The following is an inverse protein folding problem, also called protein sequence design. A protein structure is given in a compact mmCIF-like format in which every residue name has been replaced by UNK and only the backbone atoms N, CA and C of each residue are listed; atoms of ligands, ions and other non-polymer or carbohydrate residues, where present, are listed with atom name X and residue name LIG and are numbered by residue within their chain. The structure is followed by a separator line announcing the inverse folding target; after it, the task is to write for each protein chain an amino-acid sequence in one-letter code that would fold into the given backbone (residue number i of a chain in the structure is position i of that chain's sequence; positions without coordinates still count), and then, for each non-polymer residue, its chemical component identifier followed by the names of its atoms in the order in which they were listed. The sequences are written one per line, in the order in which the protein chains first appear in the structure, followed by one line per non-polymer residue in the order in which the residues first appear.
data_IF_530562133325
#
_entry.id   IF_530562133325
#
_cell.length_a   1.000
_cell.length_b   1.000
_cell.length_c   1.000
_cell.angle_alpha   90.00
_cell.angle_beta   90.00
_cell.angle_gamma   90.00
#
_symmetry.space_group_name_H-M   'P 1'
#
loop_
_entity.id
_entity.type
_entity.pdbx_description
1 polymer ?
#
# COMPACT_ATOMS: atom_id res chain seq x y z
N UNK A 1 18.12 -2.65 6.60
CA UNK A 1 17.78 -1.69 5.44
C UNK A 1 16.72 -2.74 4.66
N UNK A 2 16.13 -2.32 3.79
CA UNK A 2 15.34 -3.11 2.59
C UNK A 2 16.39 -3.33 1.90
N UNK A 3 16.86 -4.70 1.22
CA UNK A 3 17.30 -5.29 0.38
C UNK A 3 17.58 -5.75 -0.90
N UNK A 4 17.62 -4.41 -1.93
CA UNK A 4 16.94 -4.35 -3.40
C UNK A 4 17.28 -5.40 -4.49
N UNK A 5 18.26 -5.74 -3.85
CA UNK A 5 19.28 -6.93 -4.58
C UNK A 5 18.16 -8.28 -4.45
N UNK A 6 17.34 -8.24 -3.68
CA UNK A 6 16.35 -9.53 -3.65
C UNK A 6 15.23 -9.32 -4.19
N UNK A 7 15.37 -8.21 -5.17
CA UNK A 7 13.74 -7.93 -5.49
C UNK A 7 12.46 -8.10 -4.63
N UNK A 8 12.53 -7.13 -3.62
CA UNK A 8 11.58 -7.53 -2.68
C UNK A 8 10.13 -7.09 -2.96
N UNK A 9 9.07 -7.63 -2.04
CA UNK A 9 7.83 -7.51 -2.68
C UNK A 9 6.95 -6.82 -1.39
N UNK A 10 6.18 -5.76 -2.03
CA UNK A 10 5.73 -4.83 -1.37
C UNK A 10 3.99 -4.55 -1.99
N UNK A 11 3.64 -5.16 -0.13
CA UNK A 11 2.21 -4.45 0.04
C UNK A 11 1.87 -2.86 -0.37
N UNK A 12 1.21 -2.44 -1.91
CA UNK A 12 0.89 -0.78 -1.53
C UNK A 12 -0.32 -0.69 -0.54
N UNK A 13 -0.20 0.79 -0.63
CA UNK A 13 -1.08 1.34 0.31
C UNK A 13 -2.40 1.42 -0.11
N UNK A 14 -3.48 1.02 0.53
CA UNK A 14 -5.10 0.90 -0.35
C UNK A 14 -5.74 1.22 0.71
N UNK A 15 -6.35 2.33 0.68
CA UNK A 15 -7.08 3.41 1.85
C UNK A 15 -8.82 2.15 1.73
N UNK A 16 -8.47 1.93 3.20
CA UNK A 16 -9.41 0.80 3.80
C UNK A 16 -9.45 -0.79 3.94
N UNK A 17 -8.02 -0.31 3.22
CA UNK A 17 -8.18 -2.35 3.11
C UNK A 17 -6.75 -2.77 3.50
N UNK A 18 -5.31 -1.67 3.26
CA UNK A 18 -4.15 -2.25 4.08
C UNK A 18 -3.95 -1.77 5.76
N UNK A 19 -5.35 -1.86 6.33
CA UNK A 19 -4.74 -1.61 7.87
C UNK A 19 -3.76 -2.79 8.57
N UNK A 20 -3.46 -2.54 9.63
CA UNK A 20 -2.14 -3.37 10.73
C UNK A 20 -2.71 -4.76 10.33
N UNK A 21 -4.11 -5.23 10.50
CA UNK A 21 -4.92 -6.71 10.46
C UNK A 21 -4.20 -7.25 9.15
N UNK A 22 -4.71 -6.81 7.73
CA UNK A 22 -4.03 -7.26 6.72
C UNK A 22 -2.78 -7.19 6.28
N UNK A 23 -1.89 -5.95 7.06
CA UNK A 23 -0.56 -5.94 6.67
C UNK A 23 0.23 -7.28 7.65
N UNK A 24 -0.23 -7.39 8.71
CA UNK A 24 0.07 -8.59 9.18
C UNK A 24 0.19 -9.92 8.84
N UNK A 25 -1.18 -10.09 8.46
CA UNK A 25 -1.27 -11.32 7.28
C UNK A 25 -0.53 -11.28 6.30
N UNK A 26 -0.20 -10.38 5.22
CA UNK A 26 0.70 -10.46 4.27
C UNK A 26 1.87 -11.12 4.73
N UNK A 27 2.31 -10.62 5.58
CA UNK A 27 4.06 -10.51 5.98
C UNK A 27 4.05 -11.93 6.32
N UNK A 28 3.17 -12.62 6.87
CA UNK A 28 3.53 -14.52 6.80
C UNK A 28 3.24 -15.02 5.87
N UNK A 29 3.32 -14.49 4.96
CA UNK A 29 2.97 -15.22 2.99
C UNK A 29 4.16 -14.39 2.35
N UNK A 30 4.93 -13.44 2.89
CA UNK A 30 6.15 -13.48 2.19
C UNK A 30 6.10 -12.08 1.96
N UNK A 31 5.55 -11.46 1.76
CA UNK A 31 5.23 -9.62 1.69
C UNK A 31 6.70 -9.15 2.56
N UNK A 32 8.03 -8.37 1.75
CA UNK A 32 9.02 -8.29 2.55
C UNK A 32 8.29 -7.02 3.27
N UNK A 33 8.29 -5.35 2.40
CA UNK A 33 7.78 -4.26 2.78
C UNK A 33 6.20 -4.27 2.80
N UNK A 34 5.75 -3.61 4.19
CA UNK A 34 4.42 -3.40 4.18
C UNK A 34 4.35 -1.76 4.11
N UNK A 35 3.86 -1.04 3.54
CA UNK A 35 2.98 0.31 3.31
C UNK A 35 1.53 0.79 3.95
N UNK A 36 1.82 1.30 4.56
CA UNK A 36 0.22 1.77 5.86
C UNK A 36 -1.05 2.46 4.65
N UNK A 37 -1.66 2.71 5.10
CA UNK A 37 -2.91 3.11 4.19
C UNK A 37 -2.38 4.72 4.48
N UNK A 38 -2.77 5.87 3.39
CA UNK A 38 -2.59 6.75 3.25
C UNK A 38 -2.86 7.83 4.80
N UNK A 39 -2.05 8.36 5.34
CA UNK A 39 -2.36 9.25 6.85
C UNK A 39 -2.36 10.36 5.75
N UNK A 40 -3.23 11.25 6.41
CA UNK A 40 -3.15 12.88 6.15
C UNK A 40 -2.18 13.85 7.31
N UNK A 41 -1.22 14.44 6.66
CA UNK A 41 -0.44 15.21 7.77
C UNK A 41 -1.10 16.23 8.26
N UNK A 42 -2.63 16.77 8.00
CA UNK A 42 -2.77 17.61 8.66
C UNK A 42 -3.81 16.75 9.55
N UNK A 43 -4.11 16.06 9.41
CA UNK A 43 -5.21 14.72 10.23
C UNK A 43 -4.28 14.78 11.79
N UNK A 44 -2.64 14.25 11.47
CA UNK A 44 -1.68 14.30 12.46
C UNK A 44 -1.77 15.15 13.06
N UNK A 45 -1.55 16.50 12.21
CA UNK A 45 -1.21 18.02 13.41
C UNK A 45 -2.16 18.24 13.74
N UNK A 46 -3.90 18.53 13.77
CA UNK A 46 -4.27 18.95 14.20
C UNK A 46 -6.18 18.18 14.83
N UNK A 47 -5.70 16.97 14.53
CA UNK A 47 -7.06 16.02 14.73
C UNK A 47 -6.29 15.06 15.76
N UNK A 48 -5.23 14.60 15.34
CA UNK A 48 -4.01 13.76 16.65
C UNK A 48 -5.26 12.77 17.49
N UNK A 49 -6.40 12.56 16.44
CA UNK A 49 -7.43 11.47 17.11
C UNK A 49 -6.54 10.05 17.49
N UNK A 50 -6.87 9.32 18.41
CA UNK A 50 -6.51 7.88 19.01
C UNK A 50 -6.66 7.27 17.28
N UNK A 51 -7.89 7.25 16.51
CA UNK A 51 -7.64 6.87 15.40
C UNK A 51 -6.36 7.06 14.17
N UNK A 52 -6.12 8.21 14.18
CA UNK A 52 -5.02 8.35 13.29
C UNK A 52 -3.55 8.41 13.77
N UNK A 53 -3.51 7.78 14.94
CA UNK A 53 -2.68 7.42 15.57
C UNK A 53 -2.31 5.97 15.57
N UNK A 54 -3.61 5.40 15.64
CA UNK A 54 -3.62 4.03 15.59
C UNK A 54 -2.88 3.40 13.91
N UNK A 55 -3.01 4.22 12.96
CA UNK A 55 -2.66 4.49 11.58
C UNK A 55 -1.06 3.92 11.70
N UNK A 56 -0.34 4.58 12.79
CA UNK A 56 0.48 4.54 12.80
C UNK A 56 1.70 2.98 13.04
N UNK A 57 0.30 2.20 14.10
CA UNK A 57 1.12 1.44 15.12
C UNK A 57 1.04 0.30 13.61
N UNK A 58 2.06 -0.92 14.14
CA UNK A 58 2.40 -1.80 13.10
C UNK A 58 2.39 -3.27 14.18
N UNK A 59 1.97 -4.25 13.32
CA UNK A 59 2.56 -5.54 14.04
C UNK A 59 3.88 -6.22 14.24
N UNK A 60 3.75 -7.14 14.78
CA UNK A 60 5.62 -7.05 15.27
C UNK A 60 6.45 -7.97 14.15
N UNK A 61 5.63 -8.48 13.52
CA UNK A 61 6.52 -9.38 12.39
C UNK A 61 6.24 -8.40 11.21
N UNK A 62 5.74 -6.87 11.22
CA UNK A 62 5.74 -5.53 10.30
C UNK A 62 7.57 -5.55 10.08
N UNK A 63 8.83 -5.54 9.82
CA UNK A 63 9.62 -5.08 9.12
C UNK A 63 10.14 -5.44 7.90
N UNK A 64 10.97 -4.68 7.49
CA UNK A 64 10.35 -3.20 7.38
C UNK A 64 9.15 -2.86 6.91
N UNK A 65 8.83 -1.86 7.70
CA UNK A 65 7.44 -0.82 7.91
C UNK A 65 7.58 0.43 7.41
N UNK A 66 6.87 0.36 6.35
CA UNK A 66 6.56 1.98 5.90
C UNK A 66 5.52 2.59 5.99
N UNK A 67 5.36 4.26 6.90
CA UNK A 67 4.09 4.93 7.01
C UNK A 67 4.06 5.72 5.57
N UNK A 68 3.27 5.84 4.79
CA UNK A 68 2.74 6.96 3.70
C UNK A 68 2.22 8.00 4.15
N UNK A 69 2.19 9.04 3.91
CA UNK A 69 1.75 10.44 4.28
C UNK A 69 1.23 11.14 3.19
N UNK A 70 0.31 11.77 3.46
CA UNK A 70 -0.15 12.82 1.94
C UNK A 70 -0.53 14.14 2.67
N UNK A 71 0.46 15.46 1.64
CA UNK A 71 0.26 16.36 2.52
C UNK A 71 1.04 17.25 1.32
N UNK A 72 0.56 18.64 1.43
CA UNK A 72 0.91 20.05 0.31
C UNK A 72 1.64 21.27 1.10
N UNK A 73 1.00 21.13 2.29
CA UNK A 73 2.01 21.85 3.31
C UNK A 73 3.09 21.85 3.73
N UNK A 74 4.15 22.37 3.88
CA UNK A 74 5.43 21.75 4.20
C UNK A 74 5.83 22.21 5.77
N UNK A 75 4.94 22.94 6.32
CA UNK A 75 5.28 23.22 7.68
C UNK A 75 4.42 22.02 8.14
N UNK A 76 3.30 21.42 8.13
CA UNK A 76 2.55 20.56 8.19
C UNK A 76 3.00 19.22 8.43
N UNK A 77 3.98 18.93 6.95
CA UNK A 77 4.54 17.86 6.76
C UNK A 77 5.40 17.85 7.72
N UNK A 78 6.51 18.71 7.85
CA UNK A 78 7.34 18.83 8.92
C UNK A 78 7.28 18.51 9.80
N UNK A 79 5.76 18.94 10.72
CA UNK A 79 5.07 18.89 11.75
C UNK A 79 4.66 17.00 12.13
N UNK A 80 3.96 16.43 11.28
CA UNK A 80 3.84 15.46 10.85
C UNK A 80 4.62 14.49 11.24
N UNK A 81 6.16 14.69 10.31
CA UNK A 81 7.30 13.67 10.56
C UNK A 81 7.44 13.95 11.86
N UNK A 82 7.53 15.08 12.48
CA UNK A 82 8.20 15.12 13.76
C UNK A 82 7.34 14.05 14.79
N UNK A 83 6.02 13.94 14.80
CA UNK A 83 5.17 12.95 15.70
C UNK A 83 5.07 11.69 15.02
N UNK A 84 5.77 10.94 13.72
CA UNK A 84 5.98 9.95 13.38
C UNK A 84 7.34 9.25 13.80
N UNK A 85 8.43 10.70 14.29
CA UNK A 85 9.75 10.29 14.86
C UNK A 85 9.66 9.46 16.28
N UNK A 86 8.30 10.16 16.84
CA UNK A 86 8.74 9.61 18.37
C UNK A 86 7.79 8.03 18.52
N UNK A 87 7.47 7.18 17.23
CA UNK A 87 6.86 6.08 16.76
C UNK A 87 8.42 4.71 16.34
N UNK A 88 8.24 4.24 17.49
CA UNK A 88 9.65 3.38 16.93
C UNK A 88 8.59 2.10 15.90
N UNK A 89 9.87 1.28 15.38
CA UNK A 89 9.66 0.15 14.87
C UNK A 89 9.04 0.43 13.09
N UNK A 90 9.06 1.87 13.01
CA UNK A 90 8.88 2.61 11.47
C UNK A 90 10.18 2.50 10.79
N UNK A 91 10.39 1.97 9.87
CA UNK A 91 11.13 1.80 9.22
C UNK A 91 11.70 3.21 8.24
N UNK A 92 10.56 3.40 7.36
CA UNK A 92 10.90 4.53 7.05
C UNK A 92 9.12 5.16 6.88
N UNK A 93 9.43 6.70 5.78
CA UNK A 93 8.44 7.50 5.43
C UNK A 93 8.19 7.28 3.72
N UNK A 94 6.71 7.47 3.52
CA UNK A 94 6.23 7.13 1.99
C UNK A 94 5.67 8.80 1.16
N UNK A 95 5.95 9.16 0.64
CA UNK A 95 5.27 10.46 0.60
C UNK A 95 4.17 10.21 -0.96
N UNK A 96 2.68 10.25 -0.56
CA UNK A 96 1.71 10.13 -1.60
C UNK A 96 1.61 11.04 -2.67
N UNK A 97 2.15 10.88 -3.77
CA UNK A 97 2.09 11.42 -4.87
C UNK A 97 1.15 11.02 -6.09
N UNK A 98 0.48 10.06 -6.07
CA UNK A 98 -0.62 8.97 -6.78
C UNK A 98 -1.93 9.21 -6.65
N UNK A 99 -2.38 9.65 -5.33
CA UNK A 99 -4.00 9.65 -5.00
C UNK A 99 -4.43 10.43 -6.18
N UNK A 100 -5.78 9.86 -6.68
CA UNK A 100 -6.59 10.92 -7.66
C UNK A 100 -7.75 11.45 -6.72
N UNK A 101 -7.99 11.21 -5.60
CA UNK A 101 -9.55 11.52 -4.89
C UNK A 101 -9.50 12.53 -4.91
N UNK A 102 -10.78 13.45 -5.52
CA UNK A 102 -10.98 14.61 -5.66
C UNK A 102 -10.83 15.11 -4.28
N UNK A 103 -11.04 14.62 -2.89
CA UNK A 103 -10.81 15.62 -1.61
C UNK A 103 -9.04 16.00 -1.46
N UNK A 104 -8.70 14.95 -2.19
CA UNK A 104 -7.20 15.01 -1.38
C UNK A 104 -6.26 16.15 -2.57
N UNK A 105 -6.59 15.91 -3.93
CA UNK A 105 -6.40 16.87 -5.03
C UNK A 105 -6.63 17.93 -4.73
N UNK A 106 -8.03 18.93 -4.45
CA UNK A 106 -8.21 19.57 -4.17
C UNK A 106 -7.54 20.61 -3.51
N UNK A 107 -6.93 19.57 -2.06
CA UNK A 107 -5.88 20.37 -1.21
C UNK A 107 -4.90 20.41 -1.41
N UNK A 108 -4.08 20.33 -2.75
CA UNK A 108 -2.67 20.07 -3.49
C UNK A 108 -2.06 19.15 -3.34
N UNK A 109 -2.09 17.94 -2.39
CA UNK A 109 -2.14 16.72 -1.90
C UNK A 109 -2.16 15.62 -3.16
N UNK A 110 -1.18 14.12 -2.93
CA UNK A 110 -1.46 13.30 -3.82
C UNK A 110 -1.10 13.73 -5.00
N UNK A 111 -1.70 13.50 -6.04
CA UNK A 111 -1.41 13.16 -7.50
C UNK A 111 -1.36 14.88 -7.78
N UNK A 112 -1.59 15.93 -7.41
CA UNK A 112 -1.58 17.67 -7.38
C UNK A 112 -0.43 17.65 -7.18
N UNK A 113 0.62 17.13 -6.62
CA UNK A 113 1.94 17.34 -6.66
C UNK A 113 2.78 17.06 -8.05
N UNK A 114 2.21 16.24 -8.65
CA UNK A 114 2.86 15.91 -9.85
C UNK A 114 2.53 17.29 -11.19
N UNK A 115 1.87 18.14 -10.84
CA UNK A 115 1.85 19.53 -11.86
C UNK A 115 3.01 20.38 -11.50
N UNK A 116 3.28 20.84 -10.33
CA UNK A 116 4.28 21.44 -9.63
C UNK A 116 5.83 20.53 -9.25
N UNK A 117 6.67 20.16 -9.82
CA UNK A 117 8.28 19.89 -9.81
C UNK A 117 8.88 20.27 -8.85
N UNK A 118 9.03 21.78 -8.68
CA UNK A 118 9.76 22.78 -7.69
C UNK A 118 9.00 22.57 -6.07
N UNK A 119 7.79 22.44 -5.94
CA UNK A 119 7.52 22.50 -4.89
C UNK A 119 7.16 21.03 -3.92
N UNK A 120 6.90 19.47 -5.65
CA UNK A 120 7.42 18.28 -4.98
C UNK A 120 8.70 18.38 -4.03
N UNK A 121 10.19 18.87 -5.50
CA UNK A 121 11.78 18.87 -4.51
C UNK A 121 11.47 19.49 -3.27
N UNK A 122 11.00 20.56 -2.87
CA UNK A 122 10.64 21.22 -1.89
C UNK A 122 10.13 20.30 -0.55
N UNK A 123 9.07 19.95 -1.04
CA UNK A 123 8.74 18.98 0.20
C UNK A 123 9.14 17.57 0.08
N UNK A 124 9.85 17.43 -0.24
CA UNK A 124 10.71 15.93 -0.60
C UNK A 124 11.92 16.24 0.79
N UNK A 125 12.76 16.92 0.08
CA UNK A 125 13.59 18.23 0.63
C UNK A 125 13.53 18.56 2.27
N UNK A 126 11.94 18.91 2.87
CA UNK A 126 12.19 19.22 4.13
C UNK A 126 11.38 18.44 4.54
N UNK A 127 10.80 16.99 4.65
CA UNK A 127 10.31 15.66 4.82
C UNK A 127 11.87 15.62 5.48
N UNK A 128 12.95 14.86 4.28
CA UNK A 128 13.95 14.53 4.56
C UNK A 128 14.67 15.01 5.49
N UNK A 129 15.03 16.60 5.79
CA UNK A 129 15.78 17.40 6.50
C UNK A 129 15.52 16.82 8.13
N UNK A 130 13.70 16.64 8.44
CA UNK A 130 13.35 16.51 10.16
C UNK A 130 13.34 15.18 10.27
N UNK A 131 12.87 14.16 8.94
CA UNK A 131 12.91 12.63 9.32
C UNK A 131 14.08 12.20 9.75
N UNK A 132 13.84 10.91 11.46
CA UNK A 132 14.99 10.37 11.70
C UNK A 132 14.59 8.82 11.77
N UNK A 133 13.73 8.78 10.54
CA UNK A 133 13.75 7.29 9.92
C UNK A 133 14.71 7.02 8.80
N UNK A 134 14.83 5.69 8.74
CA UNK A 134 16.04 5.06 7.97
C UNK A 134 15.77 5.59 6.32
N UNK A 135 14.87 5.66 5.83
CA UNK A 135 14.16 5.79 4.20
C UNK A 135 13.28 6.77 3.89
N UNK A 136 13.39 7.20 2.97
CA UNK A 136 12.13 8.44 2.48
C UNK A 136 11.88 7.92 1.10
N UNK A 137 10.63 7.30 0.76
CA UNK A 137 9.85 6.97 -0.55
C UNK A 137 9.09 7.99 -1.01
N UNK A 138 8.88 8.12 -2.58
CA UNK A 138 7.66 8.91 -3.20
C UNK A 138 6.77 7.84 -3.80
N UNK A 139 5.77 7.73 -3.20
CA UNK A 139 4.77 6.79 -4.61
C UNK A 139 4.08 8.03 -5.19
N UNK A 140 4.54 7.54 -6.79
CA UNK A 140 3.72 8.55 -7.89
C UNK A 140 2.80 7.41 -8.90
N UNK A 141 2.38 8.61 -9.78
CA UNK A 141 1.72 8.09 -10.91
C UNK A 141 2.60 8.20 -12.16
N UNK A 142 2.15 8.38 -13.25
CA UNK A 142 3.00 8.52 -14.58
C UNK A 142 3.09 10.32 -14.88
N UNK A 143 2.16 10.65 -14.29
CA UNK A 143 1.91 12.28 -14.31
C UNK A 143 0.71 12.36 -13.90
N UNK A 144 0.06 14.10 -14.09
CA UNK A 144 -1.32 14.27 -13.57
C UNK A 144 -2.88 13.97 -14.85
N UNK A 145 -2.13 14.67 -16.11
CA UNK A 145 -2.94 14.60 -17.14
C UNK A 145 -2.22 13.91 -18.00
N UNK A 146 -0.85 14.29 -18.36
CA UNK A 146 -0.02 13.84 -19.30
C UNK A 146 1.22 13.04 -18.85
N UNK A 147 1.98 12.48 -19.54
CA UNK A 147 3.03 11.91 -18.92
C UNK A 147 4.55 12.64 -18.63
N UNK A 148 4.93 12.59 -17.47
CA UNK A 148 6.13 13.28 -17.32
C UNK A 148 6.91 12.77 -16.49
N UNK A 149 7.01 11.32 -16.41
CA UNK A 149 7.10 10.31 -15.30
C UNK A 149 8.61 10.11 -14.84
N UNK A 150 9.56 10.89 -15.96
CA UNK A 150 11.44 10.51 -15.82
C UNK A 150 11.00 11.84 -15.15
N UNK A 151 10.76 12.78 -15.79
CA UNK A 151 10.91 14.03 -15.25
C UNK A 151 10.66 13.96 -13.49
N UNK A 152 9.54 13.49 -13.16
CA UNK A 152 9.18 13.71 -11.66
C UNK A 152 9.75 12.61 -11.24
N UNK A 153 10.68 11.29 -11.57
CA UNK A 153 11.75 10.48 -10.94
C UNK A 153 12.94 11.28 -10.68
N UNK A 154 13.72 12.02 -11.62
CA UNK A 154 14.39 13.00 -11.53
C UNK A 154 14.43 13.96 -10.10
N UNK A 155 13.05 14.67 -10.46
CA UNK A 155 12.86 15.60 -9.33
C UNK A 155 13.15 14.93 -7.82
N UNK A 156 12.49 13.82 -7.72
CA UNK A 156 12.56 12.76 -6.51
C UNK A 156 13.63 12.07 -6.19
N UNK A 157 14.74 11.89 -6.89
CA UNK A 157 16.39 11.98 -6.84
C UNK A 157 16.85 12.96 -6.29
N UNK A 158 16.58 13.65 -6.84
CA UNK A 158 17.45 14.96 -6.91
C UNK A 158 17.39 15.63 -5.13
N UNK A 159 15.75 15.59 -4.93
CA UNK A 159 15.74 16.18 -4.00
C UNK A 159 15.64 14.94 -2.20
N UNK A 160 16.26 14.10 -2.65
CA UNK A 160 17.09 13.12 -1.42
C UNK A 160 16.03 11.90 -1.37
N UNK A 161 15.49 11.44 -1.90
CA UNK A 161 14.08 10.31 -1.94
C UNK A 161 15.10 9.15 -1.96
N UNK A 162 15.28 7.67 -1.14
CA UNK A 162 16.00 7.07 -1.19
C UNK A 162 15.81 5.37 -2.09
N UNK A 163 14.31 6.14 -2.66
CA UNK A 163 13.97 4.94 -3.58
C UNK A 163 12.07 5.89 -4.00
N UNK A 164 11.54 4.84 -4.88
CA UNK A 164 10.41 5.38 -5.66
C UNK A 164 9.68 4.20 -5.96
N UNK A 165 8.42 4.42 -5.99
CA UNK A 165 7.51 3.82 -6.30
C UNK A 165 6.75 3.94 -7.51
N UNK A 166 6.63 3.69 -8.51
CA UNK A 166 6.05 3.81 -9.95
C UNK A 166 4.55 3.16 -10.59
N UNK A 167 3.25 3.92 -10.21
CA UNK A 167 2.21 3.46 -10.92
C UNK A 167 2.15 3.64 -12.13
N UNK A 168 2.04 2.58 -13.33
CA UNK A 168 2.03 2.86 -14.31
C UNK A 168 0.96 3.43 -15.32
N UNK A 169 0.12 4.22 -14.58
CA UNK A 169 -0.90 5.47 -15.18
C UNK A 169 -0.69 6.61 -14.74
N UNK A 170 -1.59 7.44 -15.79
CA UNK A 170 -1.47 8.59 -15.19
C UNK A 170 -2.58 8.81 -14.05
N UNK A 171 -2.47 10.31 -13.57
CA UNK A 171 -4.03 10.18 -12.92
C UNK A 171 -5.24 10.31 -13.46
N UNK A 172 -5.01 10.75 -14.62
CA UNK A 172 -6.57 11.05 -16.07
C UNK A 172 -6.79 9.88 -16.12
N UNK A 173 -5.80 8.87 -16.46
CA UNK A 173 -5.93 7.78 -16.81
C UNK A 173 -6.72 6.95 -15.64
N UNK A 174 -7.14 7.04 -14.55
CA UNK A 174 -7.42 6.31 -13.34
C UNK A 174 -6.99 5.10 -13.20
N UNK A 175 -8.29 4.27 -12.89
CA UNK A 175 -7.89 2.56 -13.06
C UNK A 175 -8.31 1.72 -14.08
N UNK A 176 -8.77 2.37 -15.48
CA UNK A 176 -9.73 2.10 -16.42
C UNK A 176 -8.26 1.75 -17.40
N UNK A 177 -7.74 2.63 -17.36
CA UNK A 177 -6.45 2.59 -18.49
C UNK A 177 -5.53 1.68 -18.56
N UNK A 178 -4.70 1.16 -19.57
CA UNK A 178 -4.28 -0.01 -19.03
C UNK A 178 -2.93 0.24 -18.41
N UNK A 179 -2.20 -0.59 -18.02
CA UNK A 179 -0.68 -0.28 -17.07
C UNK A 179 0.80 0.06 -18.54
N UNK A 180 0.89 1.21 -18.25
CA UNK A 180 2.15 1.41 -19.57
C UNK A 180 3.66 1.04 -18.32
N UNK A 181 3.68 -0.27 -18.92
CA UNK A 181 5.47 -0.96 -18.50
C UNK A 181 6.55 0.00 -18.81
N UNK A 182 6.19 0.06 -20.18
CA UNK A 182 7.56 0.71 -20.83
C UNK A 182 7.49 2.12 -20.21
N UNK A 183 6.64 2.80 -19.81
CA UNK A 183 7.29 4.09 -19.07
C UNK A 183 7.56 3.86 -17.90
N UNK A 184 7.38 3.05 -17.10
CA UNK A 184 7.89 2.52 -15.80
C UNK A 184 9.47 2.11 -16.45
N UNK A 185 9.54 1.13 -17.30
CA UNK A 185 11.34 0.75 -17.96
C UNK A 185 11.92 2.18 -18.11
N UNK A 186 11.19 3.08 -18.50
CA UNK A 186 12.11 4.40 -19.39
C UNK A 186 12.33 5.29 -17.45
N UNK A 187 11.67 4.89 -16.55
CA UNK A 187 11.74 5.60 -15.39
C UNK A 187 12.87 4.93 -14.94
N UNK A 188 12.76 3.52 -14.54
CA UNK A 188 14.57 2.90 -14.54
C UNK A 188 15.34 2.87 -14.69
N UNK A 189 15.65 3.22 -15.87
CA UNK A 189 16.60 3.72 -16.84
C UNK A 189 17.09 5.40 -16.28
N UNK A 190 16.52 6.09 -16.14
CA UNK A 190 16.25 7.62 -15.82
C UNK A 190 16.96 7.81 -14.58
N UNK A 191 16.73 7.14 -13.68
CA UNK A 191 17.44 7.56 -12.43
C UNK A 191 18.48 6.15 -11.67
N UNK A 192 19.29 6.55 -10.75
CA UNK A 192 20.24 5.72 -9.79
C UNK A 192 19.52 4.95 -8.98
N UNK A 193 18.37 5.59 -8.26
CA UNK A 193 18.15 4.59 -6.97
C UNK A 193 17.07 4.05 -7.20
N UNK A 194 16.39 2.74 -6.32
CA UNK A 194 15.50 1.57 -6.85
C UNK A 194 14.57 2.41 -7.26
N UNK A 195 13.87 1.73 -8.18
CA UNK A 195 12.81 1.87 -8.42
C UNK A 195 11.68 0.44 -8.18
N UNK A 196 10.55 0.99 -7.37
CA UNK A 196 9.17 -0.24 -7.11
C UNK A 196 8.28 0.22 -8.15
N UNK A 197 8.05 -0.92 -9.27
CA UNK A 197 6.63 -0.45 -10.31
C UNK A 197 5.90 -1.72 -10.14
N UNK A 198 4.56 -0.60 -10.13
CA UNK A 198 3.49 -0.87 -9.70
C UNK A 198 2.52 -0.55 -10.50
N UNK A 199 1.40 -1.61 -10.31
CA UNK A 199 0.23 -1.73 -11.46
C UNK A 199 -0.32 -2.54 -11.79
N UNK A 200 -1.26 -3.68 -11.86
CA UNK A 200 -1.94 -4.85 -12.66
C UNK A 200 -0.82 -5.83 -11.89
N UNK A 201 0.34 -6.08 -10.79
CA UNK A 201 0.73 -7.00 -11.20
C UNK A 201 0.32 -7.98 -10.16
N UNK A 202 0.60 -9.52 -10.86
CA UNK A 202 -0.30 -10.39 -10.10
C UNK A 202 0.84 -11.66 -10.40
N UNK A 203 0.29 -13.04 -9.60
CA UNK A 203 1.21 -14.22 -9.90
C UNK A 203 1.51 -14.53 -10.83
N UNK A 204 0.99 -14.15 -12.10
CA UNK A 204 1.52 -14.67 -13.72
C UNK A 204 2.06 -14.40 -14.17
N UNK A 205 2.43 -12.89 -13.72
CA UNK A 205 2.77 -11.42 -14.56
C UNK A 205 3.93 -10.89 -13.82
N UNK A 206 4.08 -11.29 -12.79
CA UNK A 206 4.79 -10.75 -11.74
C UNK A 206 6.37 -10.60 -12.28
N UNK A 207 7.22 -12.13 -12.80
CA UNK A 207 8.56 -12.18 -13.65
C UNK A 207 9.07 -11.29 -14.84
N UNK A 208 7.49 -11.22 -15.46
CA UNK A 208 7.67 -10.65 -16.82
C UNK A 208 7.75 -9.33 -16.68
N UNK A 209 7.02 -8.38 -15.71
CA UNK A 209 6.75 -7.46 -15.61
C UNK A 209 8.13 -6.77 -14.71
N UNK A 210 9.03 -7.84 -14.27
CA UNK A 210 10.26 -7.48 -13.00
C UNK A 210 11.23 -7.55 -14.42
N UNK A 211 11.24 -8.41 -15.27
CA UNK A 211 12.30 -8.67 -16.50
C UNK A 211 12.13 -7.59 -17.80
N UNK A 212 10.67 -7.46 -18.06
CA UNK A 212 10.60 -6.23 -18.98
C UNK A 212 11.12 -4.99 -18.45
N UNK A 213 10.56 -4.47 -17.00
CA UNK A 213 10.76 -3.06 -16.54
C UNK A 213 12.48 -2.87 -15.97
N UNK A 214 13.17 -4.07 -15.74
CA UNK A 214 14.60 -3.74 -14.85
C UNK A 214 14.20 -3.13 -13.53
N UNK A 215 12.88 -3.23 -13.18
CA UNK A 215 12.63 -2.41 -11.55
C UNK A 215 13.48 -3.51 -10.57
N UNK A 216 13.31 -2.73 -8.88
CA UNK A 216 14.40 -3.31 -8.51
C UNK A 216 13.63 -4.50 -7.40
N UNK A 217 12.45 -4.11 -7.21
CA UNK A 217 10.89 -4.39 -6.45
C UNK A 217 9.66 -4.30 -7.62
N UNK A 218 8.74 -4.97 -6.72
CA UNK A 218 7.43 -5.02 -7.26
C UNK A 218 6.49 -4.38 -5.91
N UNK A 219 5.50 -3.65 -6.34
CA UNK A 219 4.71 -3.57 -5.03
C UNK A 219 3.07 -4.01 -5.94
N UNK A 220 2.48 -4.76 -5.34
CA UNK A 220 0.98 -5.77 -5.47
C UNK A 220 0.26 -4.77 -4.62
N UNK A 221 -0.76 -4.43 -5.42
CA UNK A 221 -2.08 -3.84 -5.00
C UNK A 221 -3.08 -4.74 -4.83
N UNK A 222 -4.46 -3.88 -5.59
CA UNK A 222 -5.55 -4.81 -5.67
C UNK A 222 -5.79 -6.58 -5.42
N UNK A 223 -4.28 -6.96 -6.39
CA UNK A 223 -4.45 -8.53 -6.89
C UNK A 223 -4.58 -9.31 -5.19
N UNK A 224 -4.06 -8.11 -4.19
CA UNK A 224 -3.56 -8.62 -2.91
C UNK A 224 -4.83 -8.94 -1.61
N UNK A 225 -5.82 -8.09 -2.40
CA UNK A 225 -7.20 -8.24 -1.75
C UNK A 225 -7.55 -9.76 -1.88
N UNK A 226 -8.28 -9.73 -1.28
CA UNK A 226 -8.70 -11.32 -0.94
C UNK A 226 -8.12 -12.54 -1.46
N UNK A 227 -6.51 -12.07 -1.60
CA UNK A 227 -5.56 -12.98 -2.01
C UNK A 227 -4.44 -12.43 -1.40
N UNK A 228 -4.33 -12.69 0.24
CA UNK A 228 -3.29 -12.33 0.64
C UNK A 228 -2.03 -13.02 0.64
N UNK A 229 -2.29 -14.42 0.37
CA UNK A 229 -0.96 -15.44 0.02
C UNK A 229 -0.15 -15.02 -1.72
N UNK A 230 -0.77 -14.22 -2.45
CA UNK A 230 -0.02 -13.67 -3.73
C UNK A 230 1.26 -13.70 -3.82
N UNK A 231 2.06 -13.01 -2.09
CA UNK A 231 3.53 -12.85 -2.53
C UNK A 231 3.71 -14.28 -1.97
N UNK A 232 3.37 -15.51 -1.45
CA UNK A 232 3.99 -16.62 -1.09
C UNK A 232 4.00 -17.10 -2.66
N UNK A 233 2.48 -16.70 -3.63
CA UNK A 233 2.43 -17.34 -5.17
C UNK A 233 3.63 -16.90 -6.35
N UNK A 234 3.78 -15.66 -5.78
CA UNK A 234 4.89 -15.15 -6.56
C UNK A 234 6.56 -15.70 -6.38
N UNK A 235 7.29 -15.51 -4.75
CA UNK A 235 8.55 -16.22 -4.45
C UNK A 235 8.43 -17.61 -4.96
N UNK A 236 7.38 -18.94 -4.72
CA UNK A 236 7.58 -20.07 -4.39
C UNK A 236 7.27 -20.84 -5.61
N UNK A 237 6.32 -19.87 -6.98
CA UNK A 237 5.59 -20.63 -8.33
C UNK A 237 4.72 -21.45 -7.87
N UNK A 238 4.00 -21.24 -6.24
CA UNK A 238 3.35 -22.60 -5.99
C UNK A 238 2.30 -22.16 -5.07
N UNK A 239 0.74 -22.55 -6.10
CA UNK A 239 -0.42 -22.34 -5.25
C UNK A 239 -0.38 -22.81 -3.95
N UNK A 240 -1.37 -21.95 -3.20
CA UNK A 240 -1.74 -22.19 -1.88
C UNK A 240 -3.17 -23.08 -1.65
N UNK A 241 -3.52 -24.14 -1.15
CA UNK A 241 -3.99 -25.13 -1.01
C UNK A 241 -5.73 -24.78 -0.23
N UNK A 242 -6.79 -25.40 -0.65
CA UNK A 242 -8.10 -24.90 0.20
C UNK A 242 -8.00 -24.44 1.51
N UNK A 243 -7.10 -25.87 2.45
CA UNK A 243 -7.55 -25.79 3.47
C UNK A 243 -6.40 -24.50 4.09
N UNK A 244 -5.47 -24.28 3.31
CA UNK A 244 -4.22 -23.49 4.29
C UNK A 244 -5.43 -21.74 3.60
N UNK A 245 -5.72 -21.68 2.56
CA UNK A 245 -6.65 -20.44 2.42
C UNK A 245 -7.70 -20.46 3.29
N UNK A 246 -8.25 -21.22 4.02
CA UNK A 246 -9.21 -21.19 5.13
C UNK A 246 -8.85 -20.69 6.17
N UNK A 247 -7.54 -21.61 7.11
CA UNK A 247 -6.71 -20.85 7.92
C UNK A 247 -6.21 -19.28 7.64
N UNK A 248 -5.94 -18.87 6.66
CA UNK A 248 -5.54 -17.42 6.44
C UNK A 248 -6.55 -16.68 7.06
N UNK A 249 -7.55 -17.03 5.84
CA UNK A 249 -8.97 -16.19 6.19
C UNK A 249 -9.67 -15.92 7.40
N UNK A 250 -9.54 -17.27 8.55
CA UNK A 250 -9.59 -17.28 9.55
C UNK A 250 -9.10 -16.39 10.43
N UNK A 251 -7.78 -16.45 10.25
CA UNK A 251 -6.59 -15.68 11.30
C UNK A 251 -6.27 -13.79 10.81
N UNK A 252 -6.83 -13.72 9.41
CA UNK A 252 -7.57 -12.53 9.06
C UNK A 252 -8.67 -12.07 9.90
N UNK A 253 -9.75 -12.61 10.29
CA UNK A 253 -10.65 -12.56 10.89
C UNK A 253 -10.21 -12.34 12.54
N UNK A 254 -9.80 -13.20 12.86
CA UNK A 254 -9.22 -12.81 14.00
C UNK A 254 -8.45 -11.81 14.45
N UNK A 255 -7.68 -11.27 13.90
CA UNK A 255 -6.37 -10.46 14.19
C UNK A 255 -7.43 -9.27 13.76
N UNK A 256 -8.54 -8.81 12.67
CA UNK A 256 -9.46 -7.84 12.80
C UNK A 256 -10.37 -7.85 14.00
N UNK A 257 -10.89 -8.64 15.13
CA UNK A 257 -11.72 -8.51 15.72
C UNK A 257 -10.58 -8.21 17.52
N UNK A 258 -9.60 -8.80 16.71
CA UNK A 258 -8.11 -8.04 18.52
C UNK A 258 -8.31 -6.96 17.94
N UNK A 259 -7.89 -6.44 16.63
CA UNK A 259 -7.68 -5.14 16.74
C UNK A 259 -8.83 -4.35 16.72
N UNK A 260 -10.32 -4.38 16.38
CA UNK A 260 -10.89 -3.51 15.82
C UNK A 260 -12.01 -3.80 17.09
N UNK A 261 -12.12 -4.58 17.76
CA UNK A 261 -13.09 -5.12 18.93
C UNK A 261 -14.23 -5.74 18.13
N UNK A 262 -15.64 -5.37 18.38
CA UNK A 262 -16.82 -5.84 17.81
C UNK A 262 -16.86 -5.11 16.36
N UNK A 263 -16.50 -3.57 16.62
CA UNK A 263 -16.30 -2.93 15.16
C UNK A 263 -16.08 -3.86 13.81
N UNK A 264 -14.55 -4.43 14.51
CA UNK A 264 -14.08 -5.53 13.10
C UNK A 264 -14.75 -6.25 12.27
N UNK A 265 -16.11 -6.70 12.58
CA UNK A 265 -16.76 -7.46 12.21
C UNK A 265 -17.50 -6.95 11.26
N UNK A 266 -18.04 -5.88 11.16
CA UNK A 266 -18.38 -5.13 9.90
C UNK A 266 -17.21 -4.42 8.74
N UNK A 267 -16.01 -4.40 9.44
CA UNK A 267 -14.69 -3.81 8.51
C UNK A 267 -14.37 -4.88 7.82
N UNK A 268 -14.83 -6.70 8.48
CA UNK A 268 -13.99 -7.50 7.98
C UNK A 268 -15.29 -8.00 6.67
N UNK A 269 -16.50 -7.75 6.46
CA UNK A 269 -17.47 -7.74 5.61
C UNK A 269 -16.71 -7.35 4.00
N UNK A 270 -16.39 -6.47 3.63
CA UNK A 270 -15.78 -6.43 2.44
C UNK A 270 -14.63 -7.09 2.36
N UNK A 271 -13.57 -7.81 3.00
CA UNK A 271 -12.68 -8.62 3.12
C UNK A 271 -13.33 -10.04 2.76
N UNK A 272 -14.47 -10.25 3.57
CA UNK A 272 -15.00 -11.18 2.78
C UNK A 272 -15.71 -11.41 1.30
N UNK A 273 -16.58 -10.62 1.02
CA UNK A 273 -16.70 -9.98 -0.22
C UNK A 273 -15.59 -10.33 -1.28
N UNK A 274 -14.18 -10.09 -0.93
CA UNK A 274 -13.16 -10.27 -1.81
C UNK A 274 -12.83 -11.64 -1.90
N UNK A 275 -12.87 -12.31 -0.70
CA UNK A 275 -12.12 -13.74 -0.22
C UNK A 275 -13.21 -14.62 -1.43
N UNK A 276 -14.55 -14.08 -1.69
CA UNK A 276 -15.55 -15.13 -1.80
C UNK A 276 -15.65 -14.69 -3.47
N UNK A 277 -15.04 -14.55 -3.92
CA UNK A 277 -14.77 -14.09 -5.70
C UNK A 277 -14.80 -15.37 -6.34
N UNK A 278 -15.77 -15.73 -7.58
CA UNK A 278 -15.45 -16.90 -8.00
C UNK A 278 -15.53 -18.30 -7.43
N UNK A 279 -16.49 -18.62 -6.16
CA UNK A 279 -16.59 -19.42 -5.14
C UNK A 279 -18.32 -19.78 -5.42
N UNK A 280 -18.50 -20.86 -5.81
CA UNK A 280 -20.23 -21.19 -5.95
C UNK A 280 -20.41 -20.94 -4.45
N UNK A 281 -21.63 -20.57 -4.41
CA UNK A 281 -22.90 -20.20 -3.63
C UNK A 281 -22.01 -18.44 -2.71
N UNK A 282 -20.81 -18.07 -3.64
CA UNK A 282 -20.78 -16.59 -2.72
C UNK A 282 -22.01 -15.24 -2.68
N UNK A 283 -22.84 -15.65 -3.84
CA UNK A 283 -23.60 -14.51 -3.55
C UNK A 283 -24.58 -14.97 -2.08
N UNK A 284 -24.68 -16.11 -2.03
CA UNK A 284 -25.73 -16.23 -0.49
C UNK A 284 -24.89 -16.18 0.89
N UNK A 285 -23.84 -16.71 0.82
CA UNK A 285 -22.54 -16.10 1.91
C UNK A 285 -22.64 -14.87 2.04
N UNK A 286 -22.34 -14.18 0.65
CA UNK A 286 -22.24 -12.29 0.80
C UNK A 286 -23.63 -11.91 1.31
N UNK A 287 -24.28 -12.26 1.12
CA UNK A 287 -25.80 -11.79 1.62
C UNK A 287 -25.79 -12.10 3.18
N UNK A 288 -25.19 -13.87 3.83
CA UNK A 288 -25.40 -14.14 5.12
C UNK A 288 -24.52 -12.92 5.94
N UNK A 289 -22.79 -12.83 5.16
CA UNK A 289 -22.58 -12.22 6.32
C UNK A 289 -22.68 -10.91 6.85
N UNK A 290 -23.79 -10.04 5.69
CA UNK A 290 -24.26 -8.88 5.95
C UNK A 290 -25.20 -9.14 7.02
N UNK A 291 -25.90 -9.76 7.44
CA UNK A 291 -26.12 -9.36 8.92
C UNK A 291 -25.92 -10.50 9.97
N UNK A 292 -24.88 -11.13 10.12
CA UNK A 292 -24.15 -11.60 11.31
C UNK A 292 -23.83 -10.28 12.22
N UNK A 293 -24.11 -10.55 13.54
CA UNK A 293 -23.74 -9.26 14.06
C UNK A 293 -22.75 -9.90 15.05
N UNK A 294 -22.81 -11.22 15.85
CA UNK A 294 -21.62 -12.18 16.44
C UNK A 294 -20.82 -12.94 15.89
N UNK A 295 -19.57 -12.58 16.46
CA UNK A 295 -18.06 -12.77 16.08
C UNK A 295 -18.03 -14.32 16.02
N UNK A 296 -18.89 -14.88 16.58
CA UNK A 296 -18.01 -16.00 16.85
C UNK A 296 -19.13 -16.96 15.79
N UNK A 297 -20.16 -16.70 15.49
CA UNK A 297 -20.91 -17.00 14.18
C UNK A 297 -20.57 -16.84 13.19
N UNK A 298 -20.12 -15.62 12.85
CA UNK A 298 -19.58 -14.91 11.57
C UNK A 298 -18.02 -15.95 11.17
N UNK A 299 -17.45 -16.20 12.03
CA UNK A 299 -16.29 -17.28 12.49
C UNK A 299 -16.48 -18.53 11.98
N UNK A 300 -17.72 -19.27 12.46
CA UNK A 300 -18.54 -20.62 11.91
C UNK A 300 -19.24 -20.50 10.91
N UNK A 301 -19.40 -19.31 9.84
CA UNK A 301 -19.68 -19.66 8.36
C UNK A 301 -18.96 -19.10 7.84
N UNK A 302 -17.43 -18.70 8.23
CA UNK A 302 -16.33 -18.09 7.18
C UNK A 302 -15.67 -19.82 6.89
N UNK A 303 -15.93 -20.47 8.37
CA UNK A 303 -15.17 -22.04 8.06
C UNK A 303 -16.07 -22.88 7.64
N UNK A 304 -17.47 -23.07 7.43
CA UNK A 304 -18.15 -23.65 6.34
C UNK A 304 -18.09 -23.55 4.73
N UNK A 305 -18.07 -21.99 4.78
CA UNK A 305 -18.32 -21.59 3.48
C UNK A 305 -16.80 -22.01 2.47
N UNK A 306 -15.43 -21.82 3.40
CA UNK A 306 -14.13 -22.02 2.49
C UNK A 306 -13.40 -23.24 2.99
N UNK A 307 -14.38 -24.33 3.95
CA UNK A 307 -14.22 -25.94 4.10
C UNK A 307 -14.06 -26.10 2.72
#
# INVERSE_FOLDING_TARGET
MIDFSKKPLFLAPLAGFSDLPLRSVVKKFGCDVTVSEMISANALVYESSDKTLEMLKKSPNEEPYVVQIAGSDIENLKKAVQIINKFDGIYGLDLNCGCPVPKVVRQGAGSALLNDLDKLQSIISAIKSVSKKESLSVKFRLGFNDKNEEKIAKACEEAGADYIAVHGRTRAGGYSAKVDYEAIARVKASVKIPVVANGDINAQNADEILNFTKCDALMIGRASIGNPWIFHEIKTKTSVDKALKQKIILAHFDAMIEHYGEHGLCIFRKHLHQYSKGIDGATTFRNDVNFIKDARVMRERIREFFA
#
